data_IF_046813936306
#
_entry.id   IF_046813936306
#
_cell.length_a   1.000
_cell.length_b   1.000
_cell.length_c   1.000
_cell.angle_alpha   90.00
_cell.angle_beta   90.00
_cell.angle_gamma   90.00
#
_symmetry.space_group_name_H-M   'P 1'
#
loop_
_entity.id
_entity.type
_entity.pdbx_description
1 polymer ?
#
# COMPACT_ATOMS: atom_id res chain seq x y z
N UNK A 1 -8.49 0.85 -6.87
CA UNK A 1 -8.06 1.46 -8.19
C UNK A 1 -8.88 0.31 -9.18
N UNK A 2 -9.51 0.69 -10.26
CA UNK A 2 -10.13 -0.34 -11.21
C UNK A 2 -9.78 -0.72 -12.21
N UNK A 3 -10.03 -1.57 -12.55
CA UNK A 3 -9.28 -2.87 -14.12
C UNK A 3 -9.42 -1.54 -15.24
N UNK A 4 -10.38 -0.49 -15.16
CA UNK A 4 -10.58 0.08 -15.96
C UNK A 4 -9.57 1.30 -16.31
N UNK A 5 -8.87 1.52 -14.97
CA UNK A 5 -7.65 3.37 -15.46
C UNK A 5 -6.35 2.32 -15.95
N UNK A 6 -6.09 0.37 -15.64
CA UNK A 6 -4.96 0.03 -15.96
C UNK A 6 -5.04 -0.14 -17.60
N UNK A 7 -6.70 -0.55 -17.96
CA UNK A 7 -6.55 -0.46 -19.54
C UNK A 7 -6.61 1.00 -20.25
N UNK A 8 -6.99 1.95 -19.76
CA UNK A 8 -6.77 3.44 -20.46
C UNK A 8 -5.49 3.65 -20.49
N UNK A 9 -4.10 3.21 -19.30
CA UNK A 9 -2.67 3.48 -18.83
C UNK A 9 -2.39 2.79 -21.09
N UNK A 10 -2.71 1.67 -20.88
CA UNK A 10 -2.14 1.00 -21.30
C UNK A 10 -2.42 1.11 -23.11
N UNK A 11 -4.09 1.85 -23.33
CA UNK A 11 -4.27 1.92 -24.74
C UNK A 11 -3.19 3.58 -25.02
N UNK A 12 -2.94 4.26 -23.54
CA UNK A 12 -2.50 5.84 -23.87
C UNK A 12 -1.08 5.18 -24.44
N UNK A 13 0.20 4.03 -23.75
CA UNK A 13 0.79 3.10 -24.11
C UNK A 13 1.60 3.59 -25.88
N UNK A 14 0.33 3.37 -26.19
CA UNK A 14 0.24 3.25 -28.08
C UNK A 14 0.11 4.44 -28.98
N UNK A 15 -0.52 5.46 -28.15
CA UNK A 15 -0.80 6.93 -28.81
C UNK A 15 0.41 7.62 -28.58
N UNK A 16 0.72 7.88 -26.78
CA UNK A 16 1.45 8.87 -26.23
C UNK A 16 2.38 8.05 -25.12
N UNK A 17 2.96 7.64 -24.98
CA UNK A 17 3.68 7.44 -23.76
C UNK A 17 4.40 8.11 -22.73
N UNK A 18 3.87 9.74 -22.98
CA UNK A 18 3.82 10.61 -21.85
C UNK A 18 2.79 10.88 -21.44
N UNK A 19 1.47 10.76 -21.40
CA UNK A 19 0.12 10.47 -21.18
C UNK A 19 0.05 9.71 -20.22
N UNK A 20 0.69 8.67 -20.90
CA UNK A 20 0.51 6.96 -20.39
C UNK A 20 1.40 7.20 -19.08
N UNK A 21 2.31 7.28 -18.90
CA UNK A 21 3.42 7.86 -17.80
C UNK A 21 2.71 7.97 -17.14
N UNK A 22 2.02 10.19 -17.16
CA UNK A 22 1.60 10.77 -15.97
C UNK A 22 0.65 10.13 -15.28
N UNK A 23 -0.22 9.13 -16.56
CA UNK A 23 -1.60 8.40 -15.93
C UNK A 23 -1.09 7.30 -14.63
N UNK A 24 0.18 6.67 -15.33
CA UNK A 24 0.54 5.91 -14.02
C UNK A 24 0.60 6.26 -13.02
N UNK A 25 1.74 7.13 -12.95
CA UNK A 25 1.89 7.90 -11.89
C UNK A 25 0.65 8.48 -10.69
N UNK A 26 -0.18 8.93 -11.62
CA UNK A 26 -1.46 9.88 -10.90
C UNK A 26 -2.02 8.27 -10.39
N UNK A 27 -2.40 7.18 -10.81
CA UNK A 27 -3.19 6.00 -10.18
C UNK A 27 -2.54 5.32 -9.03
N UNK A 28 -0.86 5.56 -9.53
CA UNK A 28 0.12 5.42 -8.05
C UNK A 28 -0.13 5.66 -6.93
N UNK A 29 -0.12 7.24 -6.82
CA UNK A 29 -0.68 7.83 -6.02
C UNK A 29 -1.74 8.11 -5.62
N UNK A 30 -2.77 8.28 -6.37
CA UNK A 30 -4.20 8.30 -5.88
C UNK A 30 -4.41 6.57 -4.73
N UNK A 31 -3.90 5.12 -5.21
CA UNK A 31 -3.52 4.04 -4.48
C UNK A 31 -3.34 4.33 -3.20
N UNK A 32 -1.93 5.12 -2.78
CA UNK A 32 -0.85 5.05 -1.68
C UNK A 32 -2.12 6.24 -0.75
N UNK A 33 -2.34 7.36 -1.38
CA UNK A 33 -3.80 8.29 -0.49
C UNK A 33 -4.90 7.85 -0.43
N UNK A 34 -5.33 6.67 -0.88
CA UNK A 34 -6.51 5.52 -0.74
C UNK A 34 -6.31 5.13 1.23
N UNK A 35 -4.52 4.11 0.81
CA UNK A 35 -4.46 3.21 1.69
C UNK A 35 -4.13 3.63 2.89
N UNK A 36 -3.84 5.48 2.56
CA UNK A 36 -3.66 6.44 3.94
C UNK A 36 -4.71 6.45 4.99
N UNK A 37 -5.57 7.24 3.85
CA UNK A 37 -7.27 7.74 4.17
C UNK A 37 -7.50 5.98 4.99
N UNK A 38 -7.89 5.17 4.75
CA UNK A 38 -7.97 3.81 5.18
C UNK A 38 -7.50 3.42 6.52
N UNK A 39 -6.06 3.85 6.75
CA UNK A 39 -5.26 3.46 7.89
C UNK A 39 -5.34 4.64 8.58
N UNK A 40 -6.02 5.67 8.35
CA UNK A 40 -6.25 6.44 9.34
C UNK A 40 -7.52 6.04 10.35
N UNK A 41 -8.51 6.13 9.22
CA UNK A 41 -9.94 5.22 9.50
C UNK A 41 -9.88 4.27 10.17
N UNK A 42 -8.95 3.19 9.77
CA UNK A 42 -8.88 1.80 11.24
C UNK A 42 -8.32 2.64 12.67
N UNK A 43 -7.53 3.59 12.29
CA UNK A 43 -6.75 4.17 13.42
C UNK A 43 -8.37 4.34 14.91
N UNK A 44 -8.55 5.11 13.96
CA UNK A 44 -9.94 5.77 14.77
C UNK A 44 -11.07 5.01 15.24
N UNK A 45 -10.86 3.59 14.62
CA UNK A 45 -11.69 2.65 14.88
C UNK A 45 -11.49 1.71 16.04
N UNK A 46 -10.18 1.97 16.34
CA UNK A 46 -9.60 1.07 17.47
C UNK A 46 -9.53 2.31 18.47
N UNK A 47 -10.19 1.45 19.81
CA UNK A 47 -10.15 1.96 21.28
C UNK A 47 -8.54 1.57 21.88
N UNK A 48 -7.68 2.09 22.73
CA UNK A 48 -7.34 1.99 23.49
C UNK A 48 -6.15 1.06 22.93
N UNK A 49 -5.83 1.39 21.79
CA UNK A 49 -4.66 0.34 20.72
C UNK A 49 -3.92 0.94 19.92
N UNK A 50 -2.97 0.65 19.77
CA UNK A 50 -2.00 1.22 18.61
C UNK A 50 -1.85 0.38 17.15
N UNK A 51 -1.39 0.96 16.16
CA UNK A 51 -1.35 0.61 14.96
C UNK A 51 0.56 0.45 14.66
N UNK A 52 1.13 -0.88 14.03
CA UNK A 52 2.41 -0.80 13.14
C UNK A 52 2.32 -0.47 11.53
N UNK A 53 3.30 -0.51 11.31
CA UNK A 53 3.58 0.00 9.92
C UNK A 53 2.32 -0.86 9.12
N UNK A 54 2.51 -1.06 7.52
CA UNK A 54 1.30 -2.02 6.37
C UNK A 54 2.51 -2.36 6.47
N UNK A 55 2.16 -3.40 6.43
CA UNK A 55 3.53 -4.68 5.97
C UNK A 55 2.58 -5.44 4.61
N UNK A 56 3.57 -5.60 3.60
CA UNK A 56 2.86 -5.78 2.09
C UNK A 56 4.24 -7.09 2.26
N UNK A 57 3.24 -8.23 1.51
CA UNK A 57 3.86 -9.32 0.80
C UNK A 57 4.96 -8.50 -0.08
N UNK A 58 6.51 -9.06 -0.24
CA UNK A 58 7.56 -8.56 -1.04
C UNK A 58 8.32 -7.64 -0.58
N UNK A 59 8.01 -6.95 0.52
CA UNK A 59 9.10 -6.02 1.26
C UNK A 59 9.88 -6.63 2.27
N UNK A 60 11.04 -6.28 3.03
CA UNK A 60 11.28 -7.03 3.93
C UNK A 60 11.82 -8.93 4.07
N UNK A 61 11.20 -9.23 5.27
CA UNK A 61 11.27 -11.00 5.51
C UNK A 61 9.82 -11.27 4.87
N UNK A 62 8.90 -10.35 4.41
CA UNK A 62 7.49 -10.84 4.13
C UNK A 62 7.91 -11.42 2.75
N UNK A 63 7.36 -12.98 2.56
CA UNK A 63 7.58 -12.91 1.45
C UNK A 63 6.83 -13.11 0.79
N UNK A 64 6.65 -12.90 -0.86
CA UNK A 64 6.00 -12.46 -2.18
C UNK A 64 4.58 -13.69 -2.10
N UNK A 65 5.34 -14.66 -1.65
CA UNK A 65 4.93 -15.66 -1.89
C UNK A 65 3.35 -15.88 -1.41
N UNK A 66 3.61 -15.32 -0.61
CA UNK A 66 2.15 -15.23 0.70
C UNK A 66 0.78 -14.57 0.14
N UNK A 67 1.40 -13.42 -1.12
CA UNK A 67 0.38 -12.65 -1.95
C UNK A 67 -0.69 -14.06 -2.15
N UNK A 68 -1.10 -14.72 -2.95
CA UNK A 68 -2.15 -15.16 -3.58
C UNK A 68 -2.94 -15.92 -2.11
N UNK A 69 -2.60 -16.42 -0.73
CA UNK A 69 -2.96 -16.93 -0.15
C UNK A 69 -3.41 -15.50 0.90
N UNK A 70 -3.02 -14.40 0.84
CA UNK A 70 -3.69 -13.30 1.57
C UNK A 70 -4.88 -13.10 1.18
N UNK A 71 -4.94 -12.90 -0.41
CA UNK A 71 -6.37 -12.47 -1.35
C UNK A 71 -7.32 -13.53 -1.44
N UNK A 72 -6.43 -14.57 -1.16
CA UNK A 72 -7.51 -15.86 -0.78
C UNK A 72 -8.39 -15.79 0.36
N UNK A 73 -7.73 -15.22 1.71
CA UNK A 73 -8.52 -14.97 3.08
C UNK A 73 -9.34 -13.71 2.87
N UNK A 74 -8.90 -13.06 2.39
CA UNK A 74 -10.01 -11.69 2.00
C UNK A 74 -11.39 -11.83 0.50
N UNK A 75 -11.05 -13.25 -0.04
CA UNK A 75 -11.81 -13.10 -1.13
C UNK A 75 -12.18 -11.95 -1.77
N UNK A 76 -10.82 -11.75 -2.15
CA UNK A 76 -10.33 -10.28 -2.68
C UNK A 76 -10.50 -10.30 -4.38
N UNK A 77 -10.60 -11.38 -5.20
CA UNK A 77 -11.12 -11.60 -6.82
C UNK A 77 -12.12 -11.76 -6.79
N UNK A 78 -13.06 -12.31 -5.72
CA UNK A 78 -14.81 -11.97 -5.92
C UNK A 78 -15.22 -10.87 -5.24
N UNK A 79 -14.59 -9.92 -4.34
CA UNK A 79 -15.17 -8.85 -3.88
C UNK A 79 -15.02 -7.63 -4.54
N UNK A 80 -13.72 -7.62 -5.37
CA UNK A 80 -13.19 -6.57 -5.54
C UNK A 80 -12.43 -6.57 -7.06
N UNK A 81 -12.21 -7.83 -7.50
CA UNK A 81 -11.78 -8.12 -8.98
C UNK A 81 -10.33 -8.14 -8.69
N UNK A 82 -9.65 -8.48 -7.18
CA UNK A 82 -8.02 -8.28 -7.42
C UNK A 82 -7.53 -9.66 -7.65
N UNK A 83 -6.40 -9.48 -8.20
CA UNK A 83 -6.15 -10.96 -8.36
C UNK A 83 -4.96 -11.12 -8.01
N UNK A 84 -3.57 -12.54 -8.91
CA UNK A 84 -2.38 -12.34 -8.60
C UNK A 84 -1.86 -13.14 -10.12
N UNK A 85 -0.38 -13.15 -10.26
CA UNK A 85 -0.08 -13.95 -11.59
C UNK A 85 0.29 -14.96 -11.52
N UNK A 86 1.37 -15.78 -11.82
CA UNK A 86 1.91 -16.62 -11.65
C UNK A 86 3.45 -16.06 -10.87
N UNK A 87 3.43 -15.04 -10.87
CA UNK A 87 4.92 -14.36 -10.58
C UNK A 87 4.51 -13.62 -9.05
N UNK A 88 3.43 -13.66 -8.63
CA UNK A 88 2.77 -13.20 -7.18
C UNK A 88 2.65 -11.64 -7.63
N UNK A 89 2.65 -11.16 -8.65
CA UNK A 89 2.35 -9.84 -9.03
C UNK A 89 0.30 -9.64 -9.51
N UNK A 90 0.13 -8.24 -8.76
CA UNK A 90 -1.10 -7.98 -8.51
C UNK A 90 -1.98 -7.41 -10.24
N UNK A 91 -2.85 -7.90 -10.21
CA UNK A 91 -3.87 -7.57 -11.22
C UNK A 91 -4.86 -6.92 -10.83
N UNK A 92 -5.43 -5.93 -11.17
CA UNK A 92 -4.75 -4.73 -11.23
C UNK A 92 -3.33 -4.29 -10.46
N UNK A 93 -2.43 -3.84 -11.17
CA UNK A 93 -0.93 -3.75 -10.95
C UNK A 93 -1.02 -2.10 -9.98
N UNK A 94 -1.94 -1.09 -10.41
CA UNK A 94 -1.97 -0.56 -8.84
C UNK A 94 -3.23 -0.33 -7.84
N UNK A 95 -2.56 -1.92 -7.15
CA UNK A 95 -3.06 -2.24 -5.99
C UNK A 95 -2.22 -2.43 -5.06
N UNK A 96 -2.70 -2.23 -3.67
CA UNK A 96 -1.70 -2.60 -2.27
C UNK A 96 -2.54 -3.33 -1.85
N UNK A 97 -1.96 -4.57 -1.29
CA UNK A 97 -2.11 -5.45 0.04
C UNK A 97 -1.49 -5.46 1.04
N UNK A 98 -1.61 -5.48 2.58
CA UNK A 98 -1.00 -5.14 3.14
C UNK A 98 -2.04 -5.39 4.81
N UNK A 99 -0.80 -5.99 5.59
CA UNK A 99 -2.03 -6.32 7.00
C UNK A 99 -0.95 -5.68 8.00
N UNK A 100 -1.64 -5.42 8.94
CA UNK A 100 -1.26 -4.07 9.82
C UNK A 100 -1.95 -4.89 11.48
N UNK A 101 -0.66 -4.88 12.15
CA UNK A 101 -0.66 -5.55 13.24
C UNK A 101 -1.30 -4.32 14.16
N UNK A 102 -2.23 -4.89 15.05
CA UNK A 102 -3.13 -4.14 16.14
C UNK A 102 -2.44 -4.37 17.69
N UNK A 103 -2.16 -2.99 18.42
CA UNK A 103 -1.27 -3.52 19.60
C UNK A 103 -1.53 -3.40 20.22
N UNK A 104 -1.67 -3.80 22.20
CA UNK A 104 -2.12 -3.53 23.07
C UNK A 104 -1.41 -1.99 23.76
N UNK A 105 -1.80 -1.21 24.60
CA UNK A 105 -1.11 -0.39 25.28
C UNK A 105 0.34 -0.55 25.56
N UNK A 106 0.07 -1.57 26.43
CA UNK A 106 1.34 -2.02 26.77
C UNK A 106 2.37 -2.49 25.84
N UNK A 107 2.22 -2.65 24.41
CA UNK A 107 2.90 -3.26 23.34
C UNK A 107 4.26 -2.62 23.91
N UNK A 108 5.26 -3.07 23.24
CA UNK A 108 6.81 -2.41 22.71
C UNK A 108 6.73 -1.09 22.34
N UNK A 109 6.57 -0.06 22.15
CA UNK A 109 7.07 1.13 21.69
C UNK A 109 7.77 1.11 20.33
N UNK A 110 8.50 0.09 20.13
CA UNK A 110 9.61 0.17 19.25
C UNK A 110 8.79 -0.26 17.78
N UNK A 111 7.47 -1.27 18.12
CA UNK A 111 6.39 -1.79 17.68
C UNK A 111 5.42 -0.87 16.80
N UNK A 112 4.91 0.22 17.43
CA UNK A 112 4.51 1.14 17.22
C UNK A 112 4.86 2.22 15.58
N UNK A 113 4.16 2.61 14.93
CA UNK A 113 4.40 3.46 13.92
C UNK A 113 5.12 4.90 14.45
N UNK A 114 5.87 5.28 13.66
CA UNK A 114 6.43 6.83 13.79
C UNK A 114 6.45 7.26 12.55
N UNK A 115 6.38 8.38 12.91
CA UNK A 115 7.08 8.95 11.22
C UNK A 115 8.11 8.47 10.80
N UNK A 116 8.01 9.11 9.36
CA UNK A 116 9.02 8.59 8.71
C UNK A 116 10.60 9.33 8.59
N UNK A 117 10.27 10.29 8.77
CA UNK A 117 11.12 11.53 9.13
C UNK A 117 11.88 11.61 10.69
N UNK A 118 11.17 10.73 11.81
CA UNK A 118 11.81 10.68 12.85
C UNK A 118 12.78 9.36 12.96
N UNK A 119 12.61 8.48 11.98
CA UNK A 119 13.19 6.98 11.43
C UNK A 119 14.59 7.24 10.15
N UNK A 120 14.43 8.60 9.74
CA UNK A 120 15.87 9.36 8.71
C UNK A 120 17.02 9.83 9.49
N UNK A 121 17.66 9.33 8.33
CA UNK A 121 19.55 9.24 8.91
C UNK A 121 19.82 11.03 8.12
N UNK A 122 18.95 11.28 7.60
CA UNK A 122 19.28 12.86 7.42
C UNK A 122 18.05 13.56 7.77
N UNK A 123 17.42 13.10 8.81
CA UNK A 123 16.62 14.17 9.77
C UNK A 123 16.78 15.87 10.44
N UNK A 124 18.26 15.77 10.58
CA UNK A 124 18.86 16.84 11.07
C UNK A 124 19.46 18.61 10.31
N UNK A 125 18.89 18.03 8.39
CA UNK A 125 19.63 18.68 7.44
C UNK A 125 18.17 18.56 6.10
N UNK A 126 17.48 18.11 6.52
CA UNK A 126 16.28 17.71 5.54
C UNK A 126 15.46 18.96 5.15
N UNK A 127 15.61 19.36 3.93
CA UNK A 127 14.42 20.47 3.89
C UNK A 127 12.86 19.97 3.26
N UNK A 128 12.70 18.91 3.13
CA UNK A 128 11.85 18.21 3.09
C UNK A 128 10.88 17.45 4.20
N UNK A 129 11.39 17.53 5.21
CA UNK A 129 11.01 17.14 6.34
C UNK A 129 9.99 17.85 7.15
N UNK A 130 8.83 16.48 6.92
CA UNK A 130 6.86 16.65 7.88
C UNK A 130 7.61 17.06 9.24
N UNK A 131 7.31 17.59 9.13
CA UNK A 131 7.47 18.39 10.55
C UNK A 131 6.19 17.91 11.62
#
# INVERSE_FOLDING_TARGET
IDADIEQKIMAKQICSINYAFIMDACATAAVECACDELELAIVNSINNCNINYRYSPGYGDFSIDFQPKLLSLLDAGKKIGLYVNQSNILTPRKSVTAVIGVLDECADNRLRKKNKCDLCENKEGCEFRKK
#
